data_IF_513163376547
#
_entry.id   IF_513163376547
#
_cell.length_a   1.000
_cell.length_b   1.000
_cell.length_c   1.000
_cell.angle_alpha   90.00
_cell.angle_beta   90.00
_cell.angle_gamma   90.00
#
_symmetry.space_group_name_H-M   'P 1'
#
loop_
_entity.id
_entity.type
_entity.pdbx_description
1 polymer ?
#
# COMPACT_ATOMS: atom_id res chain seq x y z
N UNK A 1 -44.57 -58.91 1.42
CA UNK A 1 -46.06 -58.34 2.26
C UNK A 1 -45.99 -58.71 3.54
N UNK A 2 -46.02 -57.47 4.50
CA UNK A 2 -46.24 -57.63 5.67
C UNK A 2 -44.59 -57.75 6.74
N UNK A 3 -44.43 -56.94 7.83
CA UNK A 3 -45.32 -56.09 8.67
C UNK A 3 -44.63 -55.98 10.29
N UNK A 4 -44.56 -54.89 10.25
CA UNK A 4 -44.17 -54.59 11.75
C UNK A 4 -42.97 -54.88 12.85
N UNK A 5 -42.00 -53.45 13.34
CA UNK A 5 -41.86 -53.25 14.37
C UNK A 5 -41.10 -54.07 15.47
N UNK A 6 -39.86 -53.41 15.93
CA UNK A 6 -39.91 -53.11 17.22
C UNK A 6 -38.92 -52.02 17.76
N UNK A 7 -38.33 -51.46 18.80
CA UNK A 7 -37.92 -50.07 19.28
C UNK A 7 -36.59 -50.29 19.98
N UNK A 8 -36.24 -48.92 19.97
CA UNK A 8 -35.28 -48.54 20.92
C UNK A 8 -33.86 -48.75 20.88
N UNK A 9 -32.72 -47.64 20.81
CA UNK A 9 -32.56 -46.48 21.60
C UNK A 9 -31.51 -46.07 22.20
N UNK A 10 -30.35 -45.27 21.77
CA UNK A 10 -28.94 -44.76 22.00
C UNK A 10 -28.20 -45.52 20.94
N UNK A 11 -27.17 -44.13 20.39
CA UNK A 11 -26.53 -42.88 21.13
C UNK A 11 -25.37 -42.93 20.72
N UNK A 12 -24.83 -41.69 20.81
CA UNK A 12 -23.32 -41.25 19.96
C UNK A 12 -23.26 -41.09 18.42
N UNK A 13 -23.51 -40.04 17.78
CA UNK A 13 -22.92 -39.59 16.52
C UNK A 13 -21.25 -40.14 16.50
N UNK A 14 -20.98 -39.94 15.15
CA UNK A 14 -19.60 -40.45 15.03
C UNK A 14 -19.35 -39.02 15.16
N UNK A 15 -18.44 -38.55 15.47
CA UNK A 15 -16.87 -37.41 16.04
C UNK A 15 -17.11 -37.16 14.06
N UNK A 16 -17.62 -35.85 13.12
CA UNK A 16 -16.90 -36.01 12.08
C UNK A 16 -15.39 -35.03 12.48
N UNK A 17 -14.79 -35.48 12.45
CA UNK A 17 -13.23 -35.07 12.03
C UNK A 17 -13.63 -34.09 10.83
N UNK A 18 -13.18 -32.86 10.66
CA UNK A 18 -13.33 -32.25 9.87
C UNK A 18 -12.38 -32.49 8.60
N UNK A 19 -12.09 -33.58 8.34
CA UNK A 19 -11.33 -33.44 6.98
C UNK A 19 -11.70 -32.35 5.84
N UNK A 20 -11.11 -31.48 6.21
CA UNK A 20 -10.43 -30.22 5.25
C UNK A 20 -9.69 -30.37 4.40
N UNK A 21 -10.34 -30.80 3.32
CA UNK A 21 -9.82 -31.30 2.18
C UNK A 21 -9.07 -29.91 1.71
N UNK A 22 -8.11 -30.15 1.95
CA UNK A 22 -6.50 -28.89 1.63
C UNK A 22 -6.13 -29.61 0.31
N UNK A 23 -6.55 -29.07 -0.97
CA UNK A 23 -6.41 -29.26 -1.97
C UNK A 23 -5.13 -29.88 -2.43
N UNK A 24 -4.80 -30.75 -2.53
CA UNK A 24 -3.11 -31.18 -2.84
C UNK A 24 -2.21 -30.64 -3.93
N UNK A 25 -2.92 -29.53 -4.19
CA UNK A 25 -1.56 -28.43 -4.81
C UNK A 25 -0.51 -27.45 -3.66
N UNK A 26 -1.62 -27.29 -2.25
CA UNK A 26 -1.34 -26.47 -1.59
C UNK A 26 -0.33 -27.17 -0.82
N UNK A 27 -0.62 -28.54 -0.44
CA UNK A 27 0.00 -29.79 0.39
C UNK A 27 1.40 -29.37 -0.57
N UNK A 28 1.84 -30.08 -1.91
CA UNK A 28 2.95 -30.00 -2.69
C UNK A 28 3.82 -29.05 -2.31
N UNK A 29 3.06 -27.33 -2.46
CA UNK A 29 3.42 -26.48 -2.94
C UNK A 29 4.33 -26.21 -0.88
N UNK A 30 3.68 -26.50 -0.36
CA UNK A 30 4.36 -26.28 1.34
C UNK A 30 4.99 -27.11 1.44
N UNK A 31 5.19 -28.48 0.50
CA UNK A 31 6.16 -29.49 1.65
C UNK A 31 7.62 -28.99 0.22
N UNK A 32 7.35 -28.46 -0.30
CA UNK A 32 8.58 -28.10 -1.49
C UNK A 32 9.14 -26.47 -0.82
N UNK A 33 8.54 -25.89 -0.27
CA UNK A 33 9.10 -24.82 0.68
C UNK A 33 9.44 -25.27 2.00
N UNK A 34 8.97 -25.86 2.76
CA UNK A 34 9.47 -26.47 3.81
C UNK A 34 11.31 -27.56 3.37
N UNK A 35 11.21 -27.83 1.91
CA UNK A 35 12.22 -28.46 2.18
C UNK A 35 13.25 -27.07 1.41
N UNK A 36 13.14 -26.15 0.39
CA UNK A 36 13.82 -25.09 0.27
C UNK A 36 14.21 -24.09 1.49
N UNK A 37 13.42 -24.31 2.42
CA UNK A 37 14.46 -23.20 4.15
C UNK A 37 14.47 -24.39 4.92
N UNK A 38 15.20 -25.70 4.56
CA UNK A 38 15.82 -26.42 4.87
C UNK A 38 17.48 -26.51 4.34
N UNK A 39 17.25 -25.66 2.80
CA UNK A 39 18.77 -25.97 2.82
C UNK A 39 19.22 -24.34 2.02
N UNK A 40 18.07 -23.38 2.31
CA UNK A 40 18.92 -21.72 2.47
C UNK A 40 19.00 -20.96 3.52
N UNK A 41 19.94 -20.95 4.27
CA UNK A 41 19.50 -20.22 5.49
C UNK A 41 18.93 -18.82 5.68
N UNK A 42 19.42 -17.65 4.62
CA UNK A 42 17.93 -16.82 4.54
C UNK A 42 16.74 -17.05 4.83
N UNK A 43 16.30 -17.98 3.20
CA UNK A 43 14.78 -18.40 3.44
C UNK A 43 14.72 -19.28 5.60
N UNK A 44 15.25 -19.80 5.70
CA UNK A 44 15.06 -20.61 7.20
C UNK A 44 14.72 -18.86 8.07
N UNK A 45 15.99 -18.05 7.95
CA UNK A 45 15.42 -17.08 9.05
C UNK A 45 14.35 -16.25 8.74
N UNK A 46 14.06 -16.44 7.87
CA UNK A 46 12.41 -15.47 7.04
C UNK A 46 11.51 -16.39 7.70
N UNK A 47 11.53 -17.72 7.37
CA UNK A 47 10.64 -18.84 8.56
C UNK A 47 10.15 -18.64 9.59
N UNK A 48 11.67 -18.83 10.24
CA UNK A 48 11.37 -18.85 11.75
C UNK A 48 10.49 -17.58 12.25
N UNK A 49 11.27 -16.34 11.47
CA UNK A 49 10.28 -15.36 12.18
C UNK A 49 9.14 -15.15 11.31
N UNK A 50 8.95 -15.53 10.46
CA UNK A 50 7.04 -16.14 9.69
C UNK A 50 6.52 -16.41 11.09
N UNK A 51 7.01 -17.40 11.79
CA UNK A 51 6.00 -18.72 12.47
C UNK A 51 6.36 -18.20 13.67
N UNK A 52 7.68 -17.28 14.43
CA UNK A 52 7.03 -16.73 15.59
C UNK A 52 6.29 -15.97 15.70
N UNK A 53 6.09 -14.37 14.81
CA UNK A 53 4.83 -13.62 14.40
C UNK A 53 3.75 -14.23 14.23
N UNK A 54 3.60 -14.92 13.42
CA UNK A 54 1.95 -15.59 12.96
C UNK A 54 1.61 -16.19 14.49
N UNK A 55 2.61 -17.00 15.43
CA UNK A 55 2.10 -17.25 16.46
C UNK A 55 1.81 -16.10 17.74
N UNK A 56 2.13 -15.54 17.50
CA UNK A 56 2.44 -14.02 18.38
C UNK A 56 0.86 -13.42 18.10
N UNK A 57 0.70 -13.72 16.68
CA UNK A 57 -0.67 -12.82 16.27
C UNK A 57 -2.00 -13.85 16.64
N UNK A 58 -1.73 -15.47 16.43
CA UNK A 58 -2.69 -16.17 16.96
C UNK A 58 -2.96 -15.83 18.68
N UNK A 59 -1.90 -15.49 19.29
CA UNK A 59 -2.18 -15.78 21.23
C UNK A 59 -2.64 -14.69 21.23
N UNK A 60 -2.66 -13.59 20.18
CA UNK A 60 -3.39 -11.96 20.53
C UNK A 60 -4.70 -11.85 20.50
N UNK A 61 -5.02 -13.21 19.28
CA UNK A 61 -6.49 -13.10 18.60
C UNK A 61 -7.06 -14.00 19.42
N UNK A 62 -6.35 -15.05 20.26
CA UNK A 62 -7.26 -16.10 21.04
C UNK A 62 -7.71 -14.76 22.14
N UNK A 63 -6.13 -14.53 22.71
CA UNK A 63 -7.04 -13.65 23.99
C UNK A 63 -7.51 -12.63 23.99
N UNK A 64 -7.35 -11.73 22.96
CA UNK A 64 -8.52 -10.77 22.57
C UNK A 64 -10.46 -11.33 22.18
N UNK A 65 -10.45 -12.43 21.75
CA UNK A 65 -11.59 -12.92 21.44
C UNK A 65 -12.41 -12.68 22.75
N UNK A 66 -12.95 -11.94 23.87
CA UNK A 66 -13.72 -12.03 24.56
C UNK A 66 -14.95 -10.95 24.31
N UNK A 67 -15.93 -12.61 24.09
CA UNK A 67 -17.56 -11.40 23.64
C UNK A 67 -17.67 -10.87 22.36
N UNK A 68 -18.20 -11.76 21.40
CA UNK A 68 -18.43 -11.51 20.27
C UNK A 68 -17.91 -10.62 19.28
N UNK A 69 -16.86 -9.62 19.33
CA UNK A 69 -16.08 -9.25 18.41
C UNK A 69 -14.80 -9.18 18.71
N UNK A 70 -13.69 -9.58 17.41
CA UNK A 70 -11.95 -9.22 17.71
C UNK A 70 -12.22 -7.74 18.35
N UNK A 71 -11.20 -7.54 19.19
CA UNK A 71 -10.47 -6.51 19.77
C UNK A 71 -9.42 -5.79 18.58
N UNK A 72 -9.23 -4.51 18.92
CA UNK A 72 -9.03 -3.06 18.30
C UNK A 72 -7.36 -3.66 18.17
N UNK A 73 -7.15 -3.84 19.71
CA UNK A 73 -5.15 -4.93 19.66
C UNK A 73 -5.09 -5.58 18.46
N UNK A 74 -6.03 -6.64 18.55
CA UNK A 74 -6.13 -7.68 17.41
C UNK A 74 -6.08 -7.60 16.15
N UNK A 75 -6.78 -6.60 15.79
CA UNK A 75 -6.91 -6.07 14.24
C UNK A 75 -5.45 -5.06 14.05
N UNK A 76 -5.36 -4.33 15.18
CA UNK A 76 -3.82 -3.68 14.96
C UNK A 76 -2.47 -4.62 15.00
N UNK A 77 -2.62 -6.28 15.48
CA UNK A 77 -1.28 -6.71 15.42
C UNK A 77 -1.64 -7.73 14.76
N UNK A 78 -2.48 -8.07 13.87
CA UNK A 78 -2.82 -8.38 12.66
C UNK A 78 -2.23 -7.44 11.43
N UNK A 79 -2.67 -6.43 11.48
CA UNK A 79 -2.40 -5.39 10.45
C UNK A 79 -0.70 -5.56 10.38
N UNK A 80 -0.44 -5.26 11.82
CA UNK A 80 1.34 -5.16 11.73
C UNK A 80 2.02 -6.14 11.22
N UNK A 81 1.63 -7.51 11.32
CA UNK A 81 2.05 -8.63 10.99
C UNK A 81 2.04 -8.96 9.25
N UNK A 82 0.94 -8.25 8.80
CA UNK A 82 0.82 -8.20 7.42
C UNK A 82 1.92 -7.29 6.75
N UNK A 83 2.03 -6.26 7.56
CA UNK A 83 2.94 -4.94 7.14
C UNK A 83 4.78 -5.42 7.26
N UNK A 84 4.74 -6.00 7.90
CA UNK A 84 6.56 -6.85 8.29
C UNK A 84 6.52 -7.65 7.72
N UNK A 85 5.85 -8.63 7.60
CA UNK A 85 5.77 -9.65 6.66
C UNK A 85 6.00 -9.42 5.41
N UNK A 86 5.51 -8.45 4.81
CA UNK A 86 5.62 -7.75 3.62
C UNK A 86 6.63 -7.34 3.48
N UNK A 87 7.10 -6.78 4.26
CA UNK A 87 8.87 -5.91 4.81
C UNK A 87 9.88 -7.02 4.14
N UNK A 88 9.37 -7.71 5.59
CA UNK A 88 10.69 -9.17 5.27
C UNK A 88 10.61 -9.93 4.11
N UNK A 89 9.55 -10.09 3.24
CA UNK A 89 9.55 -10.92 2.52
C UNK A 89 9.92 -9.98 0.78
N UNK A 90 9.66 -8.43 1.10
CA UNK A 90 10.39 -7.42 0.73
C UNK A 90 11.83 -7.27 0.62
N UNK A 91 12.38 -7.89 1.50
CA UNK A 91 14.19 -7.81 1.78
C UNK A 91 14.55 -8.62 1.45
N UNK A 92 13.90 -10.09 1.21
CA UNK A 92 14.29 -11.13 0.75
C UNK A 92 14.20 -11.14 -1.00
N UNK A 93 13.11 -10.70 -1.29
CA UNK A 93 12.73 -10.42 -2.91
C UNK A 93 13.72 -9.74 -3.38
N UNK A 94 13.95 -8.25 -2.28
CA UNK A 94 14.96 -7.35 -3.31
C UNK A 94 16.81 -7.90 -3.14
N UNK A 95 16.94 -8.83 -1.99
CA UNK A 95 17.84 -9.56 -2.02
C UNK A 95 18.44 -10.59 -2.72
N UNK A 96 17.52 -11.54 -3.10
CA UNK A 96 17.24 -12.37 -4.23
C UNK A 96 17.60 -12.65 -5.68
N UNK A 97 17.18 -10.72 -5.63
CA UNK A 97 16.80 -10.42 -7.22
C UNK A 97 18.11 -9.36 -7.53
N UNK A 98 19.37 -8.96 -7.00
CA UNK A 98 20.34 -7.82 -7.18
C UNK A 98 20.81 -8.22 -8.38
N UNK A 99 21.25 -9.59 -8.56
CA UNK A 99 21.94 -9.86 -9.67
C UNK A 99 20.93 -10.05 -10.80
N UNK A 100 19.64 -10.03 -10.56
CA UNK A 100 18.68 -9.64 -11.59
C UNK A 100 18.32 -8.43 -12.67
N UNK A 101 18.78 -7.25 -11.53
CA UNK A 101 18.02 -6.21 -11.93
C UNK A 101 19.92 -5.78 -13.15
N UNK A 102 19.20 -5.68 -14.17
CA UNK A 102 20.07 -5.66 -15.11
C UNK A 102 19.89 -3.75 -15.10
N UNK A 103 19.32 -2.77 -14.24
CA UNK A 103 19.42 -1.43 -14.13
C UNK A 103 19.14 -1.26 -12.83
N UNK A 104 20.15 -1.11 -12.09
CA UNK A 104 20.80 -0.43 -11.12
C UNK A 104 19.83 0.94 -10.44
N UNK A 105 20.01 1.68 -11.52
CA UNK A 105 19.33 2.98 -11.24
C UNK A 105 17.63 2.74 -11.03
N UNK A 106 17.03 1.28 -11.94
CA UNK A 106 15.82 1.56 -11.76
C UNK A 106 15.42 1.00 -10.09
N UNK A 107 16.64 -0.50 -9.60
CA UNK A 107 15.88 -0.82 -8.43
C UNK A 107 16.63 0.14 -6.98
N UNK A 108 17.25 1.37 -7.39
CA UNK A 108 17.53 2.34 -6.22
C UNK A 108 16.31 2.79 -6.12
N UNK A 109 15.39 3.38 -6.98
CA UNK A 109 14.41 4.27 -6.94
C UNK A 109 13.54 2.98 -6.62
N UNK A 110 13.36 1.86 -6.96
CA UNK A 110 11.94 0.91 -6.37
C UNK A 110 12.27 1.17 -5.12
N UNK A 111 14.05 0.48 -4.35
CA UNK A 111 13.85 0.63 -2.64
C UNK A 111 13.70 1.87 -2.38
N UNK A 112 13.74 3.12 -2.58
CA UNK A 112 14.12 4.09 -1.75
C UNK A 112 11.90 4.31 -2.51
N UNK A 113 11.79 4.14 -3.07
CA UNK A 113 9.66 3.66 -2.90
C UNK A 113 9.33 3.38 -1.97
N UNK A 114 9.97 2.05 -1.52
CA UNK A 114 9.54 1.33 -0.97
C UNK A 114 9.42 1.74 0.45
N UNK A 115 10.85 2.14 0.88
CA UNK A 115 11.50 2.85 2.31
C UNK A 115 10.32 4.18 2.54
N UNK A 116 9.63 4.92 1.15
CA UNK A 116 9.20 6.14 1.52
C UNK A 116 7.69 5.43 2.07
N UNK A 117 7.54 4.41 1.83
CA UNK A 117 6.18 3.56 1.98
C UNK A 117 5.92 3.58 3.19
N UNK A 118 7.16 2.80 3.97
CA UNK A 118 7.11 2.77 5.36
C UNK A 118 7.31 4.04 5.95
N UNK A 119 7.98 4.61 6.01
CA UNK A 119 7.37 5.92 6.45
C UNK A 119 5.91 6.98 6.45
N UNK A 120 5.40 6.10 5.46
CA UNK A 120 3.93 6.75 5.49
C UNK A 120 3.38 5.73 6.21
N UNK A 121 3.68 4.79 6.10
CA UNK A 121 2.73 3.86 7.42
C UNK A 121 3.06 4.16 8.80
N UNK A 122 4.17 4.17 9.30
CA UNK A 122 4.51 5.61 10.58
C UNK A 122 3.68 6.57 10.94
N UNK A 123 3.59 7.55 9.88
CA UNK A 123 2.92 8.44 9.65
C UNK A 123 1.19 8.23 10.00
N UNK A 124 0.99 7.23 9.31
CA UNK A 124 -0.48 6.56 9.31
C UNK A 124 -0.84 6.49 10.85
N UNK A 125 0.10 5.78 11.25
CA UNK A 125 0.41 5.49 12.65
C UNK A 125 -0.09 6.23 13.72
N UNK A 126 0.97 7.83 13.43
CA UNK A 126 0.69 8.66 14.48
C UNK A 126 -0.40 9.71 14.37
N UNK A 127 -1.01 9.91 12.90
CA UNK A 127 -2.14 10.36 12.84
C UNK A 127 -3.27 9.13 13.24
N UNK A 128 -3.33 8.10 13.07
CA UNK A 128 -4.12 7.07 14.01
C UNK A 128 -4.43 7.73 15.71
N UNK A 129 -2.80 7.55 16.17
CA UNK A 129 -2.85 8.38 17.68
C UNK A 129 -3.37 10.29 17.99
N UNK A 130 -3.43 11.12 16.77
CA UNK A 130 -3.81 11.77 17.05
C UNK A 130 -5.22 12.05 17.26
N UNK A 131 -5.99 10.99 16.06
CA UNK A 131 -7.47 11.10 16.06
C UNK A 131 -7.82 10.12 17.49
N UNK A 132 -7.47 9.54 17.90
CA UNK A 132 -7.84 8.64 19.51
C UNK A 132 -7.82 9.89 20.25
N UNK A 133 -6.52 10.46 20.71
CA UNK A 133 -6.23 11.41 21.26
C UNK A 133 -7.42 12.76 21.33
N UNK A 134 -8.12 12.95 20.32
CA UNK A 134 -9.22 14.10 19.47
C UNK A 134 -10.66 13.02 20.12
N UNK A 135 -10.83 12.29 19.77
CA UNK A 135 -11.83 11.24 19.92
C UNK A 135 -11.73 11.21 21.94
N UNK A 136 -10.56 10.86 22.33
CA UNK A 136 -10.92 11.06 24.12
C UNK A 136 -11.22 13.12 24.50
N UNK A 137 -10.76 13.57 23.67
CA UNK A 137 -11.07 15.17 23.74
C UNK A 137 -12.91 15.11 24.10
N UNK A 138 -13.30 14.89 22.47
CA UNK A 138 -14.39 14.90 22.44
C UNK A 138 -15.60 14.68 23.50
N UNK A 139 -15.04 13.20 23.63
CA UNK A 139 -15.64 12.45 24.81
C UNK A 139 -15.88 13.30 26.28
N UNK A 140 -14.50 13.60 26.95
CA UNK A 140 -14.69 14.55 27.80
C UNK A 140 -15.53 16.03 27.88
N UNK A 141 -15.55 16.36 26.54
CA UNK A 141 -16.53 17.87 26.20
C UNK A 141 -18.17 17.11 26.40
N UNK A 142 -18.66 15.70 26.01
CA UNK A 142 -19.84 15.33 25.79
C UNK A 142 -20.00 15.16 27.30
N UNK A 143 -19.11 14.63 28.33
CA UNK A 143 -19.32 14.54 29.24
C UNK A 143 -19.50 15.93 30.28
N UNK A 144 -19.01 16.89 29.77
CA UNK A 144 -19.02 18.31 30.39
C UNK A 144 -20.10 18.60 30.08
N UNK A 145 -20.76 18.68 28.95
CA UNK A 145 -22.07 19.29 28.63
C UNK A 145 -23.30 18.31 28.99
N UNK A 146 -23.17 17.36 29.49
CA UNK A 146 -24.07 16.26 29.77
C UNK A 146 -24.46 16.27 31.57
N UNK A 147 -23.14 16.85 32.24
CA UNK A 147 -23.35 17.17 33.27
C UNK A 147 -24.38 18.28 33.69
N UNK A 148 -23.96 19.32 33.13
CA UNK A 148 -24.47 20.68 32.70
C UNK A 148 -25.92 20.31 32.38
N UNK A 149 -26.25 19.73 31.78
CA UNK A 149 -27.72 19.37 31.28
C UNK A 149 -28.62 18.99 32.71
N UNK A 150 -27.53 18.20 33.72
CA UNK A 150 -27.79 17.41 34.63
C UNK A 150 -28.20 18.09 36.16
N UNK A 151 -26.89 18.88 35.99
CA UNK A 151 -26.65 20.26 37.03
C UNK A 151 -27.92 21.19 36.95
N UNK A 152 -28.28 21.56 35.45
CA UNK A 152 -29.41 22.37 35.52
C UNK A 152 -30.56 21.93 36.14
N UNK A 153 -30.98 20.41 35.54
CA UNK A 153 -32.46 19.78 36.08
C UNK A 153 -32.80 19.51 38.01
N UNK A 154 -31.60 19.67 38.25
CA UNK A 154 -31.32 19.50 39.87
C UNK A 154 -31.47 20.62 40.92
N UNK A 155 -31.48 22.18 40.27
CA UNK A 155 -31.20 23.35 40.73
C UNK A 155 -32.11 23.71 41.70
N UNK A 156 -32.99 22.70 42.60
CA UNK A 156 -33.57 23.45 43.82
C UNK A 156 -32.99 23.37 45.06
N UNK A 157 -32.24 24.71 45.18
CA UNK A 157 -31.33 24.77 46.64
C UNK A 157 -30.09 24.41 46.72
N UNK A 158 -29.06 24.05 46.14
CA UNK A 158 -27.90 23.46 46.06
C UNK A 158 -26.32 24.77 45.86
N UNK A 159 -26.21 24.87 46.80
CA UNK A 159 -24.93 25.71 47.25
C UNK A 159 -23.66 25.81 45.99
N UNK A 160 -23.42 24.53 45.93
CA UNK A 160 -22.24 24.18 44.94
C UNK A 160 -22.84 23.60 43.65
N UNK A 161 -22.73 25.26 42.88
CA UNK A 161 -23.65 24.75 40.88
C UNK A 161 -22.34 24.17 40.15
N UNK A 162 -22.67 23.25 38.98
CA UNK A 162 -21.77 22.99 38.17
C UNK A 162 -20.36 22.31 38.21
N UNK A 163 -20.50 21.84 39.43
CA UNK A 163 -18.80 21.19 39.87
C UNK A 163 -18.38 20.44 39.21
N UNK A 164 -19.24 19.65 38.71
CA UNK A 164 -18.98 18.32 37.55
C UNK A 164 -18.47 18.85 36.30
N UNK A 165 -19.32 19.47 35.54
CA UNK A 165 -18.88 20.12 34.43
C UNK A 165 -17.90 20.76 34.50
N UNK A 166 -17.84 21.73 35.34
CA UNK A 166 -16.22 22.63 35.67
C UNK A 166 -15.50 21.90 35.41
N UNK A 167 -15.59 20.74 36.35
CA UNK A 167 -14.25 19.68 36.59
C UNK A 167 -14.16 19.32 35.19
N UNK A 168 -15.47 18.27 34.75
CA UNK A 168 -14.66 18.08 32.84
C UNK A 168 -13.79 18.96 31.90
N UNK A 169 -14.63 20.26 32.14
CA UNK A 169 -14.05 21.20 31.13
C UNK A 169 -12.66 21.36 31.73
N UNK A 170 -11.73 20.94 32.94
CA UNK A 170 -10.81 21.76 33.20
C UNK A 170 -9.70 20.32 32.81
N UNK A 171 -10.68 19.19 32.90
CA UNK A 171 -10.05 17.51 32.29
C UNK A 171 -9.53 17.74 30.41
N UNK A 172 -10.60 18.15 30.14
CA UNK A 172 -10.35 18.76 28.75
C UNK A 172 -9.63 19.68 28.39
N UNK A 173 -9.66 20.73 29.37
CA UNK A 173 -7.98 21.49 28.93
C UNK A 173 -6.66 20.83 29.48
N UNK A 174 -6.86 19.85 30.05
CA UNK A 174 -5.61 19.08 30.90
C UNK A 174 -5.43 18.11 29.88
N UNK A 175 -6.60 17.71 28.75
CA UNK A 175 -5.98 16.76 27.58
C UNK A 175 -5.23 17.42 26.66
N UNK A 176 -4.89 18.39 26.40
CA UNK A 176 -4.10 19.34 25.50
C UNK A 176 -4.81 19.32 23.98
N UNK A 177 -4.00 19.20 23.15
CA UNK A 177 -3.92 19.45 21.34
C UNK A 177 -3.64 17.92 21.01
N UNK A 178 -4.56 17.40 20.81
CA UNK A 178 -4.30 16.15 20.11
C UNK A 178 -2.98 16.02 18.88
N UNK A 179 -2.67 17.31 18.33
CA UNK A 179 -1.50 17.42 17.22
C UNK A 179 -0.26 17.82 17.61
N UNK A 180 0.14 17.14 18.01
CA UNK A 180 1.80 17.43 18.47
C UNK A 180 2.82 18.43 17.44
N UNK A 181 3.55 18.98 17.81
CA UNK A 181 4.87 19.43 16.74
C UNK A 181 5.67 18.74 16.09
N UNK A 182 5.49 16.94 17.10
CA UNK A 182 6.10 15.91 16.43
C UNK A 182 5.96 15.69 14.88
N UNK A 183 4.25 15.48 14.91
CA UNK A 183 3.20 15.17 13.68
C UNK A 183 3.40 16.08 12.64
N UNK A 184 3.36 17.03 13.06
CA UNK A 184 3.70 18.34 12.02
C UNK A 184 5.12 18.01 10.99
N UNK A 185 6.35 18.04 11.82
CA UNK A 185 7.42 17.57 11.86
C UNK A 185 7.39 16.41 10.87
N UNK A 186 6.59 15.13 11.00
CA UNK A 186 6.40 13.92 10.26
C UNK A 186 5.66 14.38 9.15
N UNK A 187 4.79 14.79 9.16
CA UNK A 187 4.27 15.31 7.51
C UNK A 187 4.39 16.19 6.85
N UNK A 188 5.51 16.91 7.19
CA UNK A 188 6.46 17.85 5.99
C UNK A 188 7.65 17.19 5.49
N UNK A 189 8.30 15.86 6.80
CA UNK A 189 9.25 15.35 6.16
C UNK A 189 8.74 14.52 5.20
N UNK A 190 7.40 13.59 5.57
CA UNK A 190 6.96 12.61 4.23
C UNK A 190 6.79 13.48 2.99
N UNK A 191 5.80 14.63 3.17
CA UNK A 191 5.47 15.82 2.02
C UNK A 191 6.87 16.01 0.87
N UNK A 192 7.92 16.37 1.80
CA UNK A 192 9.35 16.34 1.14
C UNK A 192 9.63 15.17 0.30
N UNK A 193 9.50 13.94 0.98
CA UNK A 193 10.26 12.63 0.66
C UNK A 193 9.21 12.42 -1.01
N UNK A 194 8.10 12.15 -0.96
CA UNK A 194 7.11 11.90 -1.24
C UNK A 194 7.02 12.85 -2.98
N UNK A 195 7.34 14.37 -2.76
CA UNK A 195 7.47 15.22 -3.63
C UNK A 195 8.77 14.73 -4.28
N UNK A 196 9.63 14.98 -4.00
CA UNK A 196 11.28 14.82 -4.34
C UNK A 196 10.47 12.77 -5.28
N UNK A 197 9.95 12.01 -4.36
CA UNK A 197 9.95 10.42 -5.49
C UNK A 197 9.41 11.06 -6.53
N UNK A 198 8.66 11.15 -6.64
CA UNK A 198 7.55 11.97 -7.60
C UNK A 198 8.64 12.64 -9.23
N UNK A 199 9.55 13.38 -8.44
CA UNK A 199 10.06 14.12 -9.79
C UNK A 199 11.33 13.21 -9.80
N UNK A 200 11.53 12.52 -9.33
CA UNK A 200 12.55 11.57 -9.37
C UNK A 200 12.12 10.31 -10.78
N UNK A 201 10.60 9.81 -9.94
CA UNK A 201 9.92 9.26 -11.25
C UNK A 201 9.72 9.55 -12.74
N UNK A 202 8.85 11.15 -12.70
CA UNK A 202 8.77 11.60 -14.07
C UNK A 202 10.06 11.70 -14.37
N UNK A 203 11.19 11.76 -13.96
CA UNK A 203 12.23 12.14 -14.41
C UNK A 203 13.14 10.90 -15.40
N UNK A 204 12.63 10.12 -14.42
CA UNK A 204 13.18 8.54 -15.07
C UNK A 204 12.32 8.23 -16.15
N UNK A 205 10.59 8.05 -15.89
CA UNK A 205 9.59 8.08 -16.98
C UNK A 205 9.89 8.66 -18.68
N UNK A 206 10.29 9.88 -18.49
CA UNK A 206 10.74 11.00 -19.61
C UNK A 206 12.12 10.16 -20.28
N UNK A 207 12.89 9.97 -19.78
CA UNK A 207 14.72 9.33 -19.99
C UNK A 207 14.18 7.79 -20.44
N UNK A 208 12.69 7.18 -20.02
CA UNK A 208 12.66 5.91 -20.59
C UNK A 208 11.83 5.96 -21.75
N UNK A 209 11.11 7.00 -22.45
CA UNK A 209 10.26 7.28 -23.35
C UNK A 209 11.22 7.83 -24.16
N UNK A 210 12.09 8.75 -24.24
CA UNK A 210 12.97 9.01 -25.56
C UNK A 210 13.90 7.12 -26.00
N UNK A 211 14.08 6.78 -24.71
CA UNK A 211 14.84 5.14 -25.21
C UNK A 211 13.86 4.86 -26.16
N UNK A 212 12.64 4.62 -26.19
CA UNK A 212 11.76 3.86 -26.71
C UNK A 212 11.78 4.49 -27.71
N UNK A 213 11.29 5.79 -27.95
CA UNK A 213 11.64 6.52 -29.38
C UNK A 213 12.89 5.71 -30.11
N UNK A 214 13.83 6.11 -29.52
CA UNK A 214 15.10 5.44 -30.08
C UNK A 214 15.20 4.61 -30.61
N UNK A 215 14.84 3.20 -29.66
CA UNK A 215 14.47 2.18 -30.45
C UNK A 215 13.39 1.71 -31.56
N UNK A 216 12.23 2.22 -31.67
CA UNK A 216 11.48 2.66 -33.19
C UNK A 216 12.08 3.30 -33.65
N UNK A 217 13.01 4.13 -33.96
CA UNK A 217 13.99 4.49 -34.92
C UNK A 217 14.80 3.72 -35.01
N UNK A 218 15.16 2.72 -34.36
CA UNK A 218 16.87 2.26 -34.67
C UNK A 218 16.19 0.67 -35.19
N UNK A 219 14.82 0.36 -34.52
CA UNK A 219 14.48 -0.90 -35.32
C UNK A 219 14.18 -0.81 -36.95
N UNK A 220 13.44 0.70 -37.18
CA UNK A 220 13.29 1.57 -38.53
C UNK A 220 14.36 0.88 -39.25
N UNK A 221 15.66 1.72 -38.92
CA UNK A 221 16.68 2.26 -39.64
C UNK A 221 17.36 0.67 -39.98
N UNK A 222 16.89 -0.36 -39.14
CA UNK A 222 17.71 -1.76 -39.41
C UNK A 222 17.16 -2.64 -40.57
N UNK A 223 15.94 -2.33 -40.44
CA UNK A 223 15.00 -2.92 -41.07
C UNK A 223 15.51 -2.31 -42.36
N UNK A 224 15.42 -1.43 -43.00
CA UNK A 224 15.79 -0.42 -43.92
C UNK A 224 17.10 -0.99 -44.28
N UNK A 225 18.29 -1.11 -44.04
CA UNK A 225 19.23 -1.27 -44.00
C UNK A 225 19.76 -2.70 -44.51
N UNK A 226 19.03 -3.79 -43.66
CA UNK A 226 18.68 -5.02 -44.25
C UNK A 226 18.56 -5.24 -44.99
N UNK A 227 17.03 -4.56 -45.64
CA UNK A 227 16.18 -4.57 -46.94
C UNK A 227 17.23 -4.55 -48.52
N UNK A 228 17.97 -3.49 -47.86
CA UNK A 228 18.82 -2.96 -48.96
C UNK A 228 20.08 -3.25 -49.41
N UNK A 229 20.78 -3.47 -48.24
CA UNK A 229 22.03 -4.77 -48.59
C UNK A 229 21.65 -6.10 -48.97
N UNK A 230 20.00 -6.58 -48.69
CA UNK A 230 19.91 -8.13 -49.52
C UNK A 230 19.64 -7.82 -51.09
N UNK A 231 18.94 -6.29 -51.23
CA UNK A 231 18.86 -6.80 -52.56
C UNK A 231 20.01 -6.45 -53.40
N UNK A 232 20.54 -4.71 -53.22
CA UNK A 232 22.04 -4.71 -53.70
C UNK A 232 22.83 -6.48 -53.43
N UNK A 233 22.91 -7.74 -52.63
CA UNK A 233 23.53 -8.91 -52.59
C UNK A 233 22.76 -9.20 -53.82
N UNK A 234 21.79 -8.97 -54.00
CA UNK A 234 20.79 -9.96 -55.23
C UNK A 234 21.18 -9.27 -56.39
N UNK A 235 21.13 -8.30 -56.97
CA UNK A 235 21.57 -7.50 -57.99
C UNK A 235 23.34 -8.15 -58.36
N UNK A 236 24.34 -7.99 -57.35
CA UNK A 236 25.48 -8.44 -57.39
C UNK A 236 25.75 -9.69 -57.74
N UNK A 237 24.86 -10.33 -57.27
CA UNK A 237 24.75 -12.24 -57.72
C UNK A 237 24.46 -12.35 -59.22
N UNK A 238 23.41 -11.62 -59.73
CA UNK A 238 22.52 -11.82 -61.00
C UNK A 238 24.37 -11.12 -61.90
N UNK A 239 24.68 -10.19 -61.53
CA UNK A 239 25.84 -9.30 -62.65
C UNK A 239 27.00 -10.50 -62.81
N UNK A 240 27.25 -11.04 -61.24
CA UNK A 240 28.27 -11.98 -61.82
C UNK A 240 28.60 -13.37 -62.55
N UNK A 241 26.95 -14.14 -62.71
CA UNK A 241 26.50 -14.91 -63.53
C UNK A 241 26.71 -14.90 -64.94
N UNK A 242 26.05 -13.22 -64.75
CA UNK A 242 25.96 -12.64 -66.20
C UNK A 242 27.43 -12.96 -67.29
N UNK A 243 28.67 -12.38 -66.29
CA UNK A 243 29.96 -12.28 -66.50
C UNK A 243 30.31 -13.64 -67.06
N UNK A 244 30.24 -14.64 -66.52
CA UNK A 244 30.79 -15.49 -65.95
C UNK A 244 30.34 -16.86 -67.20
N UNK A 245 29.36 -16.58 -67.58
CA UNK A 245 29.01 -17.52 -68.78
C UNK A 245 29.00 -17.35 -70.19
N UNK A 246 29.67 -18.05 -71.19
CA UNK A 246 29.49 -18.09 -72.69
C UNK A 246 27.64 -18.04 -72.61
N UNK A 247 27.51 -17.23 -73.60
CA UNK A 247 25.57 -17.45 -73.70
C UNK A 247 25.30 -18.68 -74.73
N UNK A 248 24.49 -19.08 -73.59
CA UNK A 248 23.20 -20.35 -73.79
C UNK A 248 23.32 -21.04 -72.50
N UNK A 249 22.67 -20.73 -71.59
CA UNK A 249 21.84 -21.82 -70.63
C UNK A 249 22.81 -22.40 -69.24
N UNK A 250 22.62 -21.91 -68.07
CA UNK A 250 21.88 -23.47 -67.53
C UNK A 250 22.31 -22.66 -65.76
N UNK A 251 21.40 -22.73 -64.86
CA UNK A 251 21.06 -22.94 -63.55
C UNK A 251 21.75 -21.65 -62.46
N UNK A 252 20.64 -20.82 -62.65
CA UNK A 252 20.70 -19.49 -61.63
C UNK A 252 19.52 -20.54 -60.19
N UNK A 253 20.01 -21.62 -59.72
CA UNK A 253 18.96 -22.17 -59.01
C UNK A 253 19.74 -22.46 -57.29
N UNK A 254 21.25 -22.17 -57.01
CA UNK A 254 21.95 -22.62 -56.15
C UNK A 254 22.03 -21.64 -55.18
N UNK A 255 21.94 -20.25 -54.95
CA UNK A 255 22.75 -19.72 -54.47
C UNK A 255 21.97 -18.52 -53.28
N UNK A 256 20.64 -18.27 -53.25
CA UNK A 256 19.55 -18.14 -52.55
C UNK A 256 19.26 -18.60 -51.38
N UNK A 257 19.94 -19.15 -50.59
CA UNK A 257 19.62 -20.12 -49.97
C UNK A 257 20.50 -19.64 -48.09
N UNK A 258 20.86 -18.88 -48.01
CA UNK A 258 20.73 -18.24 -46.58
C UNK A 258 19.40 -17.41 -46.61
N UNK A 259 18.78 -18.33 -45.26
CA UNK A 259 17.40 -17.88 -45.39
C UNK A 259 17.64 -16.40 -44.49
N UNK A 260 17.41 -15.63 -45.34
CA UNK A 260 16.56 -14.14 -44.94
C UNK A 260 15.96 -13.82 -44.11
N UNK A 261 14.49 -14.72 -44.16
CA UNK A 261 13.81 -14.82 -42.67
C UNK A 261 14.62 -15.32 -41.81
N UNK A 262 15.64 -15.42 -41.42
CA UNK A 262 16.42 -16.35 -40.23
C UNK A 262 16.95 -14.91 -39.32
N UNK A 263 17.81 -14.18 -40.47
CA UNK A 263 18.48 -13.05 -39.99
C UNK A 263 17.40 -12.12 -39.80
N UNK A 264 16.78 -11.45 -40.33
CA UNK A 264 15.69 -10.62 -40.70
C UNK A 264 15.07 -10.59 -39.04
N UNK A 265 14.37 -11.84 -39.10
CA UNK A 265 13.97 -12.65 -37.69
C UNK A 265 14.67 -12.16 -36.50
N UNK A 266 16.04 -12.61 -36.54
CA UNK A 266 16.53 -12.09 -35.12
C UNK A 266 16.78 -11.15 -34.75
N UNK A 267 17.53 -9.91 -35.53
CA UNK A 267 17.31 -8.43 -35.68
C UNK A 267 15.83 -8.21 -35.07
N UNK A 268 14.79 -8.23 -35.43
CA UNK A 268 13.74 -7.88 -35.48
C UNK A 268 13.00 -8.45 -33.61
N UNK A 269 13.69 -9.77 -33.43
CA UNK A 269 13.40 -10.15 -31.65
C UNK A 269 14.09 -9.79 -30.68
N UNK A 270 15.39 -9.08 -31.28
CA UNK A 270 16.75 -8.87 -30.20
C UNK A 270 15.95 -6.92 -30.14
N UNK A 271 15.62 -6.22 -30.97
CA UNK A 271 14.75 -5.00 -30.73
C UNK A 271 13.37 -5.21 -30.20
N UNK A 272 12.70 -6.18 -30.28
CA UNK A 272 11.59 -6.60 -29.69
C UNK A 272 12.09 -6.88 -27.94
N UNK A 273 12.48 -7.76 -28.02
CA UNK A 273 12.91 -8.44 -26.32
C UNK A 273 13.75 -7.01 -25.69
N UNK A 274 14.28 -5.93 -26.70
CA UNK A 274 14.66 -4.33 -25.92
C UNK A 274 13.85 -3.77 -25.47
N UNK A 275 13.01 -3.82 -26.74
CA UNK A 275 11.37 -2.33 -26.14
C UNK A 275 10.63 -3.59 -25.03
N UNK A 276 10.72 -4.64 -25.26
CA UNK A 276 9.19 -5.05 -23.76
C UNK A 276 10.31 -5.14 -22.85
N UNK A 277 11.20 -4.67 -22.84
CA UNK A 277 12.28 -4.65 -21.34
C UNK A 277 11.80 -2.94 -20.89
N UNK A 278 11.92 -2.26 -21.40
CA UNK A 278 11.94 -0.70 -21.73
C UNK A 278 10.31 -0.37 -21.55
N UNK A 279 9.19 -1.24 -21.60
CA UNK A 279 8.37 -1.01 -21.83
C UNK A 279 7.75 -1.60 -20.12
N UNK A 280 8.56 -2.78 -19.67
CA UNK A 280 8.44 -3.25 -18.67
C UNK A 280 9.12 -2.47 -17.22
N UNK A 281 9.86 -1.68 -17.57
CA UNK A 281 10.20 -0.74 -16.71
C UNK A 281 9.55 0.90 -16.97
N UNK A 282 8.88 1.23 -17.53
CA UNK A 282 8.03 2.16 -17.99
C UNK A 282 6.82 1.80 -16.75
N UNK A 283 5.74 0.50 -17.30
CA UNK A 283 5.23 -0.07 -16.63
C UNK A 283 4.98 -0.14 -15.06
N UNK A 284 6.58 -0.21 -14.39
CA UNK A 284 6.70 -0.21 -13.60
C UNK A 284 6.75 1.63 -12.68
N UNK A 285 7.29 2.27 -13.39
CA UNK A 285 7.61 3.65 -13.12
C UNK A 285 6.11 4.51 -13.23
N UNK A 286 5.69 4.07 -14.00
CA UNK A 286 4.16 4.87 -14.18
C UNK A 286 3.65 4.54 -12.84
N UNK A 287 3.78 3.01 -12.31
CA UNK A 287 3.15 2.68 -11.10
C UNK A 287 2.89 3.55 -10.30
N UNK A 288 4.21 3.41 -9.16
CA UNK A 288 5.09 3.93 -8.72
C UNK A 288 4.54 5.76 -8.76
N UNK A 289 4.69 5.91 -9.47
CA UNK A 289 4.09 7.45 -10.04
C UNK A 289 2.90 7.85 -9.95
N UNK A 290 2.31 6.79 -10.11
CA UNK A 290 0.07 7.16 -9.87
C UNK A 290 0.18 6.91 -8.41
N UNK A 291 0.93 6.36 -7.73
CA UNK A 291 1.12 5.63 -6.27
C UNK A 291 1.11 7.62 -5.71
N UNK A 292 2.83 7.54 -5.77
CA UNK A 292 3.17 8.78 -5.30
C UNK A 292 2.34 9.63 -5.79
N UNK A 293 1.68 10.19 -6.32
CA UNK A 293 0.86 11.68 -7.01
C UNK A 293 -0.28 11.31 -6.23
N UNK A 294 -1.48 10.48 -5.75
CA UNK A 294 -2.08 10.03 -4.82
C UNK A 294 -2.08 10.05 -3.57
N UNK A 295 -0.68 9.71 -2.99
CA UNK A 295 -0.45 9.86 -1.63
C UNK A 295 -0.57 11.34 -1.35
N UNK A 296 0.55 11.91 -2.29
CA UNK A 296 0.40 13.44 -2.21
C UNK A 296 -0.98 14.50 -1.90
N UNK A 297 -1.92 13.84 -2.75
CA UNK A 297 -2.91 14.61 -2.96
C UNK A 297 -3.50 14.55 -1.52
N UNK A 298 -3.19 12.61 -1.10
CA UNK A 298 -4.36 12.74 -0.05
C UNK A 298 -3.47 13.08 0.92
N UNK A 299 -2.23 13.41 1.14
CA UNK A 299 -1.95 14.31 2.87
C UNK A 299 -2.01 15.56 2.53
N UNK A 300 -2.63 16.18 0.88
CA UNK A 300 -2.99 17.86 1.13
C UNK A 300 -4.47 17.66 1.65
N UNK A 301 -5.08 16.76 1.50
CA UNK A 301 -6.25 16.60 2.06
C UNK A 301 -6.44 16.34 2.98
N UNK A 302 -5.32 15.14 3.88
CA UNK A 302 -5.54 15.20 5.65
C UNK A 302 -5.00 16.16 5.92
N UNK A 303 -4.03 17.26 5.61
CA UNK A 303 -3.86 18.74 6.19
C UNK A 303 -4.82 19.37 6.40
N UNK A 304 -5.77 19.77 5.30
CA UNK A 304 -6.62 20.83 5.65
C UNK A 304 -7.57 20.25 6.30
N UNK A 305 -7.99 18.51 6.35
CA UNK A 305 -8.80 18.26 7.64
C UNK A 305 -8.12 18.29 9.17
N UNK A 306 -7.17 18.19 8.99
CA UNK A 306 -6.56 18.82 10.42
C UNK A 306 -6.31 19.80 10.88
N UNK A 307 -6.12 21.07 9.80
CA UNK A 307 -6.31 22.21 10.19
C UNK A 307 -7.56 22.68 10.80
N UNK A 308 -8.67 22.39 10.10
CA UNK A 308 -10.29 22.51 10.46
C UNK A 308 -9.84 21.83 11.54
N UNK A 309 -9.89 20.67 11.93
CA UNK A 309 -10.05 19.74 13.41
C UNK A 309 -8.88 20.48 14.48
N UNK A 310 -8.07 21.52 14.25
CA UNK A 310 -6.90 21.77 15.11
C UNK A 310 -8.12 23.37 15.88
N UNK A 311 -8.56 24.07 14.25
CA UNK A 311 -9.19 25.53 14.57
C UNK A 311 -10.54 24.77 15.46
N UNK A 312 -11.28 24.04 15.31
CA UNK A 312 -12.55 23.36 16.21
C UNK A 312 -12.22 23.08 17.48
N UNK A 313 -10.66 22.12 17.70
CA UNK A 313 -10.75 21.97 19.33
C UNK A 313 -10.25 23.20 19.98
N UNK A 314 -9.20 24.17 19.27
CA UNK A 314 -8.63 25.34 20.00
C UNK A 314 -9.87 26.33 20.56
N UNK A 315 -11.01 26.60 19.43
CA UNK A 315 -12.79 26.97 19.42
C UNK A 315 -13.26 26.98 20.74
N UNK A 316 -13.25 25.15 20.47
CA UNK A 316 -13.97 24.83 22.33
C UNK A 316 -12.52 24.88 23.73
N UNK A 317 -11.45 25.18 23.46
CA UNK A 317 -10.68 25.49 24.44
C UNK A 317 -10.70 26.84 25.14
N UNK A 318 -10.97 27.54 23.87
CA UNK A 318 -11.23 28.80 24.43
C UNK A 318 -12.90 29.38 25.01
N UNK A 319 -13.85 28.39 24.81
CA UNK A 319 -14.88 28.40 25.65
C UNK A 319 -14.71 27.83 26.91
N UNK A 320 -14.17 26.56 26.81
CA UNK A 320 -14.16 26.03 28.34
C UNK A 320 -13.16 26.64 29.60
N UNK A 321 -12.27 27.45 28.73
CA UNK A 321 -11.11 28.77 29.57
C UNK A 321 -12.29 29.86 29.97
N UNK A 322 -13.56 30.31 29.03
CA UNK A 322 -14.43 31.11 29.79
C UNK A 322 -15.43 30.84 30.94
N UNK A 323 -15.78 29.70 30.74
CA UNK A 323 -16.60 28.90 31.78
C UNK A 323 -16.01 28.60 32.83
N UNK A 324 -14.79 28.36 32.62
CA UNK A 324 -13.89 28.54 34.08
C UNK A 324 -13.75 29.39 34.88
N UNK A 325 -14.14 30.80 34.13
CA UNK A 325 -13.58 32.12 34.79
C UNK A 325 -14.88 32.95 35.04
N UNK A 326 -16.33 32.73 34.06
CA UNK A 326 -17.14 33.17 34.90
C UNK A 326 -18.46 32.71 34.29
N UNK A 327 -18.78 32.08 35.93
CA UNK A 327 -20.01 31.07 36.42
C UNK A 327 -21.61 31.91 35.88
N UNK A 328 -21.47 33.13 35.96
CA UNK A 328 -22.64 33.81 35.12
C UNK A 328 -23.09 33.68 33.82
N UNK A 329 -21.75 33.34 33.04
CA UNK A 329 -22.43 33.55 31.45
C UNK A 329 -22.31 31.83 30.76
N UNK A 330 -22.06 30.78 31.84
CA UNK A 330 -21.82 29.14 31.78
C UNK A 330 -22.53 28.95 30.90
N UNK A 331 -23.69 28.76 30.85
CA UNK A 331 -25.04 28.44 30.28
C UNK A 331 -24.66 28.71 28.67
N UNK A 332 -24.55 29.94 28.57
CA UNK A 332 -24.52 30.97 26.81
C UNK A 332 -23.27 30.19 26.07
N UNK A 333 -22.24 29.57 27.36
CA UNK A 333 -20.72 28.81 26.83
C UNK A 333 -21.15 28.07 26.58
N UNK A 334 -21.79 27.17 27.33
CA UNK A 334 -22.02 25.53 27.36
C UNK A 334 -22.48 25.69 25.86
N UNK A 335 -23.36 26.04 25.67
CA UNK A 335 -24.14 26.07 24.56
C UNK A 335 -23.52 26.20 22.98
N UNK A 336 -22.96 26.99 23.20
CA UNK A 336 -21.57 27.42 22.12
C UNK A 336 -20.73 26.48 22.01
N UNK A 337 -19.95 25.92 23.21
CA UNK A 337 -19.71 24.20 22.93
C UNK A 337 -20.58 23.31 22.90
N UNK A 338 -21.72 22.82 22.78
CA UNK A 338 -22.79 21.82 22.20
C UNK A 338 -22.39 22.13 20.69
N UNK A 339 -22.82 22.98 20.48
CA UNK A 339 -23.27 23.43 18.91
C UNK A 339 -21.65 23.30 18.37
N UNK A 340 -20.30 23.60 18.74
CA UNK A 340 -18.74 23.43 18.41
C UNK A 340 -18.88 21.68 17.99
N UNK A 341 -18.90 21.13 19.29
CA UNK A 341 -18.92 19.61 19.69
C UNK A 341 -19.73 18.78 18.40
N UNK A 342 -20.84 19.25 18.02
CA UNK A 342 -21.46 19.03 16.70
C UNK A 342 -20.68 19.24 15.37
N UNK A 343 -19.98 19.68 14.97
CA UNK A 343 -19.03 20.40 13.64
C UNK A 343 -17.99 19.23 14.67
N UNK A 344 -17.77 19.37 15.33
CA UNK A 344 -15.99 19.00 16.00
C UNK A 344 -16.20 17.04 15.22
N UNK A 345 -17.44 16.18 16.23
CA UNK A 345 -17.82 15.34 16.44
C UNK A 345 -17.59 14.54 14.19
N UNK A 346 -18.50 15.66 13.59
CA UNK A 346 -18.80 14.99 11.90
C UNK A 346 -16.71 15.35 11.25
N UNK A 347 -15.59 16.34 11.91
CA UNK A 347 -14.81 16.41 11.43
C UNK A 347 -14.00 15.41 11.81
N UNK A 348 -13.65 14.87 13.06
CA UNK A 348 -13.36 13.36 13.20
C UNK A 348 -13.74 12.41 12.56
N UNK A 349 -15.19 12.17 12.50
CA UNK A 349 -15.45 10.96 11.75
C UNK A 349 -15.01 11.24 10.47
N UNK A 350 -15.09 12.24 9.43
CA UNK A 350 -14.59 12.61 8.08
C UNK A 350 -12.57 12.23 8.36
N UNK A 351 -11.93 12.90 8.86
CA UNK A 351 -10.86 12.38 9.23
C UNK A 351 -10.58 11.35 9.51
N UNK A 352 -11.05 10.45 10.29
CA UNK A 352 -11.13 8.64 10.26
C UNK A 352 -10.82 8.43 9.31
N UNK A 353 -12.29 8.49 8.61
CA UNK A 353 -12.73 7.77 7.17
C UNK A 353 -11.26 7.97 6.22
N UNK A 354 -10.81 9.25 6.20
CA UNK A 354 -10.05 9.35 5.26
C UNK A 354 -8.40 9.05 5.64
N UNK A 355 -8.33 8.50 6.65
CA UNK A 355 -7.27 8.26 7.08
C UNK A 355 -6.97 6.52 6.98
N UNK A 356 -8.18 5.92 7.75
CA UNK A 356 -8.20 4.64 7.46
C UNK A 356 -8.00 4.44 5.93
N UNK A 357 -8.69 5.09 4.77
CA UNK A 357 -8.70 4.81 3.24
C UNK A 357 -7.30 5.50 2.91
N UNK A 358 -6.44 5.94 3.48
CA UNK A 358 -5.14 6.80 2.98
C UNK A 358 -4.61 5.44 3.25
N UNK A 359 -4.38 4.59 4.33
CA UNK A 359 -3.54 3.76 4.81
C UNK A 359 -3.63 2.37 3.80
N UNK A 360 -5.16 2.11 3.40
CA UNK A 360 -4.95 1.02 2.79
C UNK A 360 -5.00 1.69 1.18
N UNK A 361 -5.26 2.58 1.05
CA UNK A 361 -4.74 2.37 -0.23
C UNK A 361 -3.35 2.83 -0.45
N UNK A 362 -2.47 3.41 0.43
CA UNK A 362 -0.44 2.78 0.57
C UNK A 362 -0.42 1.26 0.69
N UNK A 363 -0.79 0.32 1.40
CA UNK A 363 -0.78 -1.11 1.21
C UNK A 363 -1.35 -1.64 -0.41
N UNK A 364 -2.37 -1.04 -0.72
CA UNK A 364 -2.45 -1.74 -2.14
C UNK A 364 -1.82 -1.07 -3.08
N UNK A 365 -1.29 0.08 -2.76
CA UNK A 365 0.21 0.23 -4.11
C UNK A 365 1.31 -0.54 -3.64
N UNK A 366 1.45 -1.03 -2.33
CA UNK A 366 3.00 -1.20 -2.17
C UNK A 366 2.43 -2.83 -2.38
N UNK A 367 1.48 -3.35 -2.66
CA UNK A 367 1.35 -4.99 -3.23
C UNK A 367 1.48 -4.45 -4.71
N UNK A 368 0.88 -4.08 -5.16
CA UNK A 368 0.57 -3.69 -7.01
C UNK A 368 2.44 -3.76 -7.50
N UNK A 369 2.96 -3.22 -6.61
CA UNK A 369 4.75 -2.63 -7.12
C UNK A 369 5.03 -3.87 -6.62
N UNK A 370 4.58 -4.64 -5.64
CA UNK A 370 5.70 -6.24 -5.22
C UNK A 370 5.03 -6.99 -6.39
N UNK A 371 4.07 -7.04 -6.56
CA UNK A 371 3.52 -7.60 -7.72
C UNK A 371 4.25 -7.88 -9.27
N UNK A 372 4.26 -6.57 -9.49
CA UNK A 372 5.10 -6.03 -10.74
C UNK A 372 6.88 -6.64 -10.62
N UNK A 373 7.04 -6.21 -9.70
CA UNK A 373 8.25 -6.64 -9.18
C UNK A 373 8.82 -8.53 -9.75
N UNK A 374 8.04 -9.07 -8.74
CA UNK A 374 7.79 -10.46 -9.19
C UNK A 374 7.23 -10.65 -10.55
N UNK A 375 6.86 -9.73 -11.58
CA UNK A 375 6.44 -10.56 -12.77
C UNK A 375 7.02 -9.51 -13.68
N UNK A 376 8.54 -9.30 -12.99
CA UNK A 376 9.30 -8.52 -14.19
C UNK A 376 10.19 -9.33 -14.80
N UNK A 377 10.30 -9.35 -15.81
CA UNK A 377 11.07 -9.86 -16.95
C UNK A 377 12.74 -10.15 -16.33
N UNK A 378 13.12 -10.80 -15.75
CA UNK A 378 14.37 -10.98 -15.89
C UNK A 378 15.89 -10.66 -17.22
#
# INVERSE_FOLDING_TARGET
MGGQSSKKRGGDAPSSSLKINANSHFTADLTSYEAACANDPDLQSFDNALHERTSRVIDTLVTGVNFRSLSIDSLKEFTNFLLEMNQEALHVILESREDIWKNQELFDLVEEYLKISIMTMDFCTALSNCLKRARNSQIIIQIAVKQFEEEVRLQDGVLEKYVKTLKALQDFKAAGDPFTEEFFQLFQSLHLQHSSMLEKLRFRKSKLDKKLHSVKVCRMVSNIVFVTAFVSSLILSVVVAAIAAPPIVVAISGAISAPIGMVGKWVDSLWSNYEKELRAQSGLIISMQVGTSVTITDMDNIRVLVDKLEIGIESIMQNAKLALREEDTLKLVIDVIKRKLEVLTESIDILGKRADKFSGDIRQARTVILQRIIRYPG
#
